data_IF_455230449486
#
_entry.id   IF_455230449486
#
_cell.length_a   1.000
_cell.length_b   1.000
_cell.length_c   1.000
_cell.angle_alpha   90.00
_cell.angle_beta   90.00
_cell.angle_gamma   90.00
#
_symmetry.space_group_name_H-M   'P 1'
#
loop_
_entity.id
_entity.type
_entity.pdbx_description
1 polymer ?
#
# COMPACT_ATOMS: atom_id res chain seq x y z
N UNK A 1 17.45 7.07 -5.48
CA UNK A 1 16.86 5.78 -6.01
C UNK A 1 17.14 4.46 -5.40
N UNK A 2 16.47 3.53 -4.46
CA UNK A 2 17.91 2.52 -4.82
C UNK A 2 17.01 0.87 -5.83
N UNK A 3 17.60 -0.13 -5.53
CA UNK A 3 17.27 -1.09 -6.28
C UNK A 3 15.97 -1.45 -6.86
N UNK A 4 15.00 -1.06 -5.37
CA UNK A 4 13.49 -1.42 -5.49
C UNK A 4 12.84 -0.78 -5.85
N UNK A 5 13.24 0.93 -6.06
CA UNK A 5 12.52 2.09 -6.81
C UNK A 5 11.84 2.50 -5.81
N UNK A 6 11.96 2.25 -3.73
CA UNK A 6 11.61 2.52 -3.12
C UNK A 6 11.72 1.70 -1.44
N UNK A 7 10.86 1.66 -0.32
CA UNK A 7 11.31 0.73 0.72
C UNK A 7 12.38 1.15 1.36
N UNK A 8 12.53 2.30 1.33
CA UNK A 8 14.27 2.93 2.14
C UNK A 8 13.84 3.92 3.12
N UNK A 9 12.44 4.59 2.90
CA UNK A 9 12.40 6.16 3.90
C UNK A 9 10.94 5.75 4.14
N UNK A 10 10.59 6.33 5.70
CA UNK A 10 9.42 6.70 5.91
C UNK A 10 9.19 8.55 5.42
N UNK A 11 7.77 8.27 4.92
CA UNK A 11 7.30 10.07 4.76
C UNK A 11 5.66 10.06 4.85
N UNK A 12 5.52 11.59 5.63
CA UNK A 12 4.03 11.45 5.43
C UNK A 12 3.36 11.26 4.48
N UNK A 13 2.12 10.96 4.51
CA UNK A 13 0.99 10.90 3.69
C UNK A 13 0.01 11.36 3.51
N UNK A 14 -0.50 12.65 2.56
CA UNK A 14 -1.03 13.83 2.39
C UNK A 14 -0.37 14.58 2.94
N UNK A 15 0.90 14.47 2.50
CA UNK A 15 1.82 15.99 2.72
C UNK A 15 1.34 17.53 2.06
N UNK A 16 0.89 17.23 0.50
CA UNK A 16 -0.11 18.51 0.41
C UNK A 16 -1.01 18.96 0.35
N UNK A 17 -2.00 17.37 0.30
CA UNK A 17 -3.51 17.67 0.45
C UNK A 17 -4.19 15.85 1.18
N UNK A 18 -4.63 15.98 2.51
CA UNK A 18 -5.19 15.25 3.28
C UNK A 18 -5.91 14.23 2.13
N UNK A 19 -5.76 13.18 2.45
CA UNK A 19 -7.51 12.11 1.59
C UNK A 19 -7.86 11.78 2.33
N UNK A 20 -9.15 11.51 1.73
CA UNK A 20 -10.43 11.09 2.59
C UNK A 20 -10.32 10.21 3.73
N UNK A 21 -10.80 10.34 4.59
CA UNK A 21 -11.21 9.05 5.58
C UNK A 21 -10.89 7.81 5.65
N UNK A 22 -11.39 7.08 4.03
CA UNK A 22 -11.64 5.62 3.83
C UNK A 22 -10.17 5.41 3.30
N UNK A 23 -9.36 6.46 2.80
CA UNK A 23 -7.86 5.59 2.32
C UNK A 23 -6.78 5.96 3.46
N UNK A 24 -7.15 7.14 4.11
CA UNK A 24 -6.20 7.79 5.21
C UNK A 24 -7.32 7.52 6.43
N UNK A 25 -7.68 6.65 7.06
CA UNK A 25 -8.38 6.74 8.31
C UNK A 25 -7.94 7.47 9.85
N UNK A 26 -8.40 8.32 9.99
CA UNK A 26 -8.56 9.60 11.15
C UNK A 26 -7.47 8.32 12.64
N UNK A 27 -7.82 6.98 13.01
CA UNK A 27 -7.28 6.40 13.57
C UNK A 27 -5.94 5.71 13.29
N UNK A 28 -5.24 5.94 12.26
CA UNK A 28 -4.14 4.98 11.67
C UNK A 28 -3.04 6.10 11.50
N UNK A 29 -2.50 6.42 12.58
CA UNK A 29 -1.37 7.71 12.84
C UNK A 29 -0.27 7.26 12.19
N UNK A 30 -0.18 6.20 11.60
CA UNK A 30 1.09 5.56 10.96
C UNK A 30 2.22 5.38 11.64
N UNK A 31 3.16 5.42 11.71
CA UNK A 31 4.45 5.54 12.71
C UNK A 31 4.63 6.10 14.04
N UNK A 32 3.58 7.28 14.26
CA UNK A 32 3.02 8.29 15.60
C UNK A 32 2.82 6.74 16.53
N UNK A 33 1.74 6.00 16.00
CA UNK A 33 1.65 4.55 17.03
C UNK A 33 2.90 4.11 17.83
N UNK A 34 4.14 4.01 17.52
CA UNK A 34 5.19 3.61 17.81
C UNK A 34 6.15 4.30 18.64
N UNK A 35 6.13 5.64 17.89
CA UNK A 35 7.54 6.74 18.20
C UNK A 35 6.80 7.66 19.30
N UNK A 36 5.35 8.01 19.20
CA UNK A 36 4.91 8.80 20.31
C UNK A 36 5.23 10.30 19.34
N UNK A 37 6.03 10.38 18.85
CA UNK A 37 6.18 11.66 18.34
C UNK A 37 5.91 12.27 17.35
N UNK A 38 5.03 13.96 17.76
CA UNK A 38 4.14 14.08 16.22
C UNK A 38 4.95 14.59 15.39
N UNK A 39 6.26 15.03 14.88
CA UNK A 39 6.81 14.67 13.74
C UNK A 39 6.24 13.49 12.57
N UNK A 40 5.61 12.39 13.47
CA UNK A 40 5.84 11.11 12.76
C UNK A 40 4.58 10.69 12.85
N UNK A 41 3.27 11.66 12.96
CA UNK A 41 1.89 11.89 12.58
C UNK A 41 1.51 11.70 11.33
N UNK A 42 0.94 10.51 10.56
CA UNK A 42 0.42 10.39 9.49
C UNK A 42 1.77 9.90 8.53
N UNK A 43 2.99 9.62 9.28
CA UNK A 43 4.21 9.06 8.39
C UNK A 43 4.39 7.60 8.29
N UNK A 44 4.29 7.02 7.17
CA UNK A 44 4.14 5.50 6.76
C UNK A 44 5.65 5.46 5.63
N UNK A 45 5.66 4.09 6.07
CA UNK A 45 6.96 3.45 5.39
C UNK A 45 6.70 3.52 3.29
N UNK A 46 7.52 4.29 2.93
CA UNK A 46 7.68 3.83 1.30
C UNK A 46 7.23 2.17 0.75
N UNK A 47 6.54 2.08 0.25
CA UNK A 47 6.50 0.72 -0.44
C UNK A 47 7.29 0.71 -1.65
N UNK A 48 7.84 -0.22 -2.22
CA UNK A 48 8.96 -0.35 -3.61
C UNK A 48 7.67 -0.13 -4.63
N UNK A 49 7.74 0.12 -5.37
CA UNK A 49 7.29 0.05 -6.98
C UNK A 49 7.70 -1.21 -7.78
N UNK A 50 8.36 -2.20 -7.90
CA UNK A 50 8.68 -3.13 -8.13
C UNK A 50 7.22 -4.60 -7.67
N UNK A 51 7.04 -4.69 -8.75
CA UNK A 51 5.82 -5.76 -8.48
C UNK A 51 4.51 -4.99 -8.08
N UNK A 52 4.37 -3.68 -8.02
CA UNK A 52 2.86 -2.92 -7.53
C UNK A 52 1.59 -3.48 -7.97
N UNK A 53 1.70 -3.52 -9.58
CA UNK A 53 0.77 -4.12 -10.33
C UNK A 53 -0.64 -4.93 -9.37
N UNK A 54 0.45 -6.24 -9.62
CA UNK A 54 -0.68 -7.59 -8.82
C UNK A 54 -0.67 -7.39 -7.48
N UNK A 55 -0.43 -6.50 -7.03
CA UNK A 55 -0.52 -6.11 -5.36
C UNK A 55 -1.46 -5.44 -4.67
N UNK A 56 -3.06 -5.28 -5.73
CA UNK A 56 -4.14 -4.49 -4.88
C UNK A 56 -4.68 -5.62 -3.59
N UNK A 57 -5.27 -4.94 -3.06
CA UNK A 57 -5.66 -3.59 -2.83
C UNK A 57 -4.80 -2.47 -2.20
N UNK A 58 -4.68 -1.22 -3.14
CA UNK A 58 -3.76 -0.57 -2.31
C UNK A 58 -4.08 0.93 -1.33
N UNK A 59 -3.01 1.51 -0.51
CA UNK A 59 -2.66 1.90 0.35
C UNK A 59 -2.82 0.82 1.54
N UNK A 60 -2.21 1.63 2.97
CA UNK A 60 -2.74 0.86 3.59
C UNK A 60 -3.67 0.23 4.45
N UNK A 61 -4.67 1.17 3.81
CA UNK A 61 -6.65 0.65 4.29
C UNK A 61 -6.47 -0.34 3.55
N UNK A 62 -6.17 0.06 2.46
CA UNK A 62 -6.76 -1.49 1.21
C UNK A 62 -8.20 -0.73 0.28
N UNK A 63 -8.24 0.70 0.49
CA UNK A 63 -9.89 1.10 0.01
C UNK A 63 -9.32 1.40 -1.23
N UNK A 64 -8.74 1.32 -2.62
CA UNK A 64 -8.32 1.48 -3.54
C UNK A 64 -8.05 0.57 -4.49
N UNK A 65 -8.73 -0.32 -4.96
CA UNK A 65 -8.52 -1.53 -6.11
C UNK A 65 -7.69 -0.96 -7.50
N UNK A 66 -7.91 0.12 -7.95
CA UNK A 66 -7.20 0.05 -9.55
C UNK A 66 -6.12 1.03 -9.12
N UNK A 67 -5.19 0.65 -9.84
CA UNK A 67 -3.69 1.48 -9.84
C UNK A 67 -4.25 2.67 -10.45
N UNK A 68 -4.66 2.38 -11.49
CA UNK A 68 -4.93 4.29 -12.21
C UNK A 68 -5.65 5.58 -11.02
N UNK A 69 -6.20 4.82 -10.34
CA UNK A 69 -7.02 5.54 -9.06
C UNK A 69 -5.77 5.76 -7.87
N UNK A 70 -4.89 4.78 -7.83
CA UNK A 70 -4.13 5.08 -6.66
C UNK A 70 -2.90 6.37 -7.00
N UNK A 71 -2.75 5.90 -8.56
CA UNK A 71 -1.73 7.30 -8.75
C UNK A 71 -2.02 8.33 -8.63
N UNK A 72 -3.57 8.14 -9.12
CA UNK A 72 -4.04 9.78 -9.34
C UNK A 72 -4.09 10.61 -7.72
N UNK A 73 -4.50 9.59 -6.67
CA UNK A 73 -4.58 9.86 -5.14
C UNK A 73 -3.17 10.44 -4.97
N UNK A 74 -2.08 9.46 -5.15
CA UNK A 74 -0.82 10.00 -4.94
C UNK A 74 -0.59 11.30 -5.51
N UNK A 75 -1.13 11.63 -6.81
CA UNK A 75 -0.49 12.68 -7.24
C UNK A 75 -1.44 14.29 -6.59
N UNK A 76 -2.76 13.83 -6.36
CA UNK A 76 -3.25 14.99 -5.43
C UNK A 76 -2.48 15.37 -4.19
N UNK A 77 -2.53 14.28 -3.37
CA UNK A 77 -1.96 14.01 -1.80
C UNK A 77 -0.42 14.31 -1.64
N UNK A 78 0.33 14.18 -2.39
CA UNK A 78 1.88 14.21 -2.69
C UNK A 78 2.14 15.58 -3.18
N UNK A 79 1.76 15.56 -4.48
CA UNK A 79 2.50 16.45 -5.66
C UNK A 79 1.38 18.33 -5.14
N UNK A 80 0.13 17.75 -4.77
CA UNK A 80 -1.31 18.71 -5.15
C UNK A 80 -1.25 19.10 -6.80
N UNK A 81 -1.40 18.17 -7.63
CA UNK A 81 -1.58 18.00 -8.76
C UNK A 81 -2.47 17.08 -9.22
N UNK A 82 -3.51 17.48 -9.84
CA UNK A 82 -4.34 16.89 -10.31
C UNK A 82 -3.99 16.45 -12.25
N UNK A 83 -3.68 14.72 -11.83
CA UNK A 83 -2.79 14.25 -12.92
C UNK A 83 -4.11 14.07 -14.01
N UNK A 84 -3.66 14.42 -15.09
CA UNK A 84 -4.59 14.79 -16.40
C UNK A 84 -4.36 13.07 -16.95
N UNK A 85 -5.52 12.25 -17.29
CA UNK A 85 -5.74 11.03 -17.89
C UNK A 85 -4.46 10.24 -18.64
N UNK A 86 -3.78 11.15 -19.50
CA UNK A 86 -2.76 10.44 -20.21
C UNK A 86 -1.77 10.36 -19.04
N UNK A 87 -1.71 11.34 -18.69
CA UNK A 87 -0.52 11.31 -17.54
C UNK A 87 -0.61 10.15 -16.06
N UNK A 88 -1.71 9.99 -16.26
CA UNK A 88 -1.89 8.64 -15.45
C UNK A 88 -1.63 7.62 -15.67
N UNK A 89 -2.30 7.49 -17.22
CA UNK A 89 -2.00 6.19 -17.93
C UNK A 89 -0.60 6.17 -18.44
N UNK A 90 0.23 6.77 -18.45
CA UNK A 90 1.59 6.91 -18.42
C UNK A 90 2.56 6.20 -17.60
N UNK A 91 2.26 6.91 -16.11
CA UNK A 91 2.67 6.26 -15.16
C UNK A 91 2.18 5.00 -14.95
N UNK A 92 1.50 4.60 -15.35
CA UNK A 92 0.46 3.41 -14.75
C UNK A 92 1.89 2.05 -16.07
N UNK A 93 1.38 2.94 -17.39
CA UNK A 93 2.05 2.26 -17.93
C UNK A 93 3.49 1.90 -17.70
N UNK A 94 4.62 2.62 -16.79
CA UNK A 94 5.52 2.91 -16.29
C UNK A 94 5.93 1.85 -15.24
N UNK A 95 4.59 1.57 -14.72
CA UNK A 95 4.54 0.54 -13.06
C UNK A 95 4.65 -0.53 -13.32
N UNK A 96 3.66 -0.98 -14.64
CA UNK A 96 3.19 -2.52 -15.64
C UNK A 96 4.56 -2.72 -15.92
N UNK A 97 5.57 -1.98 -16.72
CA UNK A 97 6.95 -2.74 -16.95
C UNK A 97 8.05 -3.00 -15.49
N UNK A 98 7.57 -2.72 -14.06
CA UNK A 98 7.93 -3.14 -13.27
C UNK A 98 7.40 -4.25 -12.54
N UNK A 99 6.10 -5.03 -13.47
CA UNK A 99 6.20 -6.55 -12.84
C UNK A 99 7.46 -7.34 -13.13
N UNK A 100 7.46 -8.03 -12.43
CA UNK A 100 7.94 -9.52 -12.74
C UNK A 100 7.61 -10.80 -13.02
N UNK A 101 8.50 -11.60 -13.26
CA UNK A 101 7.80 -13.18 -13.48
C UNK A 101 7.36 -13.54 -12.00
N UNK A 102 6.21 -14.22 -11.66
CA UNK A 102 5.71 -14.66 -10.39
C UNK A 102 6.43 -15.93 -10.55
N UNK A 103 6.99 -16.49 -9.36
CA UNK A 103 7.52 -18.01 -9.39
C UNK A 103 6.58 -18.92 -9.12
N UNK A 104 6.42 -20.18 -10.02
CA UNK A 104 5.12 -20.93 -9.69
C UNK A 104 5.66 -21.69 -8.47
N UNK A 105 4.69 -21.64 -7.33
CA UNK A 105 4.46 -21.84 -5.63
C UNK A 105 3.73 -22.92 -5.97
N UNK A 106 4.79 -24.34 -5.59
CA UNK A 106 3.97 -25.67 -5.39
C UNK A 106 3.40 -25.29 -3.50
N UNK A 107 2.46 -24.94 -3.48
CA UNK A 107 2.01 -25.11 -1.51
C UNK A 107 2.14 -26.37 -1.16
N UNK A 108 2.91 -26.64 -0.10
CA UNK A 108 2.96 -27.66 0.98
C UNK A 108 1.12 -28.24 0.91
N UNK A 109 0.53 -29.21 0.49
CA UNK A 109 -0.70 -29.83 1.64
C UNK A 109 -0.66 -29.91 2.98
N UNK A 110 -1.34 -29.20 3.74
CA UNK A 110 -1.62 -29.21 4.58
C UNK A 110 -2.40 -30.47 5.63
N UNK A 111 -1.66 -31.06 6.72
CA UNK A 111 -2.34 -31.94 7.21
C UNK A 111 -3.60 -31.78 7.49
N UNK A 112 -4.65 -33.03 7.33
CA UNK A 112 -5.74 -33.50 7.59
C UNK A 112 -5.86 -32.98 8.92
N UNK A 113 -6.98 -31.79 9.48
CA UNK A 113 -7.33 -31.52 10.47
C UNK A 113 -7.81 -32.76 11.28
N UNK A 114 -7.48 -32.50 12.48
CA UNK A 114 -7.55 -33.55 13.54
C UNK A 114 -8.96 -32.97 15.03
N UNK A 115 -9.28 -34.16 15.60
CA UNK A 115 -10.09 -33.51 16.95
C UNK A 115 -9.03 -32.65 17.99
N UNK A 116 -7.74 -32.82 17.62
CA UNK A 116 -6.69 -32.09 18.40
C UNK A 116 -5.87 -31.39 17.79
N UNK A 117 -6.78 -30.45 16.50
CA UNK A 117 -6.11 -29.46 15.81
C UNK A 117 -6.83 -28.16 16.19
N UNK A 118 -5.79 -27.05 16.82
CA UNK A 118 -6.48 -25.83 17.02
C UNK A 118 -7.09 -25.53 16.57
N UNK A 119 -8.42 -24.72 16.42
CA UNK A 119 -9.29 -23.84 15.37
C UNK A 119 -9.07 -22.54 16.01
N UNK A 120 -8.85 -21.73 14.88
CA UNK A 120 -8.83 -20.35 14.85
C UNK A 120 -10.07 -19.72 15.17
N UNK A 121 -9.82 -18.75 16.72
CA UNK A 121 -10.90 -18.71 17.51
C UNK A 121 -10.76 -16.94 17.05
N UNK A 122 -11.78 -16.37 16.41
CA UNK A 122 -12.53 -15.35 15.87
C UNK A 122 -12.46 -14.22 17.04
N UNK A 123 -10.85 -13.73 16.52
CA UNK A 123 -11.00 -12.30 18.16
C UNK A 123 -13.02 -11.66 17.49
N UNK A 124 -13.25 -11.64 18.30
CA UNK A 124 -14.83 -10.20 18.05
C UNK A 124 -14.29 -9.13 18.62
N UNK A 125 -13.96 -8.12 17.76
CA UNK A 125 -14.02 -6.73 18.28
C UNK A 125 -15.20 -6.30 19.08
#
# INVERSE_FOLDING_TARGET
SGVNLGGQNYFPFGLVTKPGAEILPEGDKGRFAVTATASDEYVFRASPLRNIEPTAPYFHSGAVWSLEEAVAVMGTAQLGAELAGDEVDAIVAFLKTLTGEVPEIQYPELPPSTDGTPRPVSMTQ
#
